data_IF_683081153763
#
_entry.id   IF_683081153763
#
_cell.length_a   1.000
_cell.length_b   1.000
_cell.length_c   1.000
_cell.angle_alpha   90.00
_cell.angle_beta   90.00
_cell.angle_gamma   90.00
#
_symmetry.space_group_name_H-M   'P 1'
#
loop_
_entity.id
_entity.type
_entity.pdbx_description
1 polymer ?
#
# COMPACT_ATOMS: atom_id res chain seq x y z
N UNK A 1 -13.64 52.50 1.51
CA UNK A 1 -13.45 51.81 0.40
C UNK A 1 -12.61 50.12 0.62
N UNK A 2 -13.27 49.13 1.12
CA UNK A 2 -13.29 47.93 1.51
C UNK A 2 -12.12 46.99 0.36
N UNK A 3 -11.16 46.79 0.51
CA UNK A 3 -10.16 45.87 -0.41
C UNK A 3 -10.92 44.52 -0.15
N UNK A 4 -11.56 44.22 -1.27
CA UNK A 4 -11.95 42.88 -1.57
C UNK A 4 -10.29 42.13 -1.36
N UNK A 5 -10.37 41.61 -0.35
CA UNK A 5 -9.12 40.87 -0.87
C UNK A 5 -9.60 39.26 -1.36
N UNK A 6 -9.23 39.38 -2.53
CA UNK A 6 -9.56 38.13 -3.34
C UNK A 6 -8.70 36.96 -3.03
N UNK A 7 -9.90 36.03 -2.65
CA UNK A 7 -9.25 34.80 -2.04
C UNK A 7 -8.20 33.85 -3.40
N UNK A 8 -7.09 33.32 -2.82
CA UNK A 8 -6.11 32.71 -4.03
C UNK A 8 -7.42 31.56 -4.72
N UNK A 9 -6.67 31.58 -6.06
CA UNK A 9 -8.02 30.64 -6.84
C UNK A 9 -8.37 29.34 -6.50
N UNK A 10 -9.47 28.95 -6.53
CA UNK A 10 -9.99 27.64 -6.04
C UNK A 10 -9.09 26.52 -6.27
N UNK A 11 -8.49 25.31 -5.86
CA UNK A 11 -8.19 24.13 -6.02
C UNK A 11 -8.53 24.07 -7.67
N UNK A 12 -7.12 24.11 -8.61
CA UNK A 12 -7.25 23.72 -9.59
C UNK A 12 -7.44 22.22 -9.88
N UNK A 13 -8.87 21.94 -10.70
CA UNK A 13 -9.32 20.76 -10.81
C UNK A 13 -8.94 19.69 -11.85
N UNK A 14 -8.91 18.71 -12.23
CA UNK A 14 -8.83 17.95 -13.40
C UNK A 14 -10.25 17.96 -13.84
N UNK A 15 -10.58 18.11 -14.98
CA UNK A 15 -11.99 17.92 -15.89
C UNK A 15 -11.35 16.26 -16.85
N UNK A 16 -12.50 15.70 -16.90
CA UNK A 16 -12.70 14.34 -18.09
C UNK A 16 -11.28 14.24 -18.49
N UNK A 17 -11.22 15.25 -19.60
CA UNK A 17 -10.37 15.53 -20.97
C UNK A 17 -8.65 15.60 -19.95
N UNK A 18 -8.85 15.65 -19.09
CA UNK A 18 -7.18 16.06 -17.99
C UNK A 18 -7.10 14.91 -17.56
N UNK A 19 -8.10 14.31 -17.06
CA UNK A 19 -7.73 12.68 -16.68
C UNK A 19 -7.27 11.25 -17.48
N UNK A 20 -8.30 11.53 -18.95
CA UNK A 20 -8.19 10.79 -20.09
C UNK A 20 -6.36 10.95 -20.61
N UNK A 21 -6.22 12.25 -21.00
CA UNK A 21 -4.80 12.34 -21.65
C UNK A 21 -3.39 11.76 -20.57
N UNK A 22 -4.05 11.89 -19.22
CA UNK A 22 -3.16 10.99 -18.17
C UNK A 22 -2.91 10.22 -18.16
N UNK A 23 -3.87 9.72 -18.32
CA UNK A 23 -3.90 7.64 -18.34
C UNK A 23 -3.01 7.61 -19.09
N UNK A 24 -2.87 7.79 -20.19
CA UNK A 24 -1.87 7.12 -21.35
C UNK A 24 -0.41 7.62 -20.74
N UNK A 25 -0.20 8.60 -19.63
CA UNK A 25 1.14 8.46 -19.28
C UNK A 25 1.41 7.97 -17.97
N UNK A 26 0.10 7.01 -17.28
CA UNK A 26 0.69 6.33 -16.04
C UNK A 26 1.66 4.97 -16.16
N UNK A 27 1.93 4.30 -17.54
CA UNK A 27 2.36 3.75 -17.91
C UNK A 27 4.04 3.56 -17.20
N UNK A 28 4.82 4.38 -18.11
CA UNK A 28 6.08 4.78 -17.57
C UNK A 28 5.99 5.52 -16.05
N UNK A 29 5.15 5.98 -15.50
CA UNK A 29 5.49 6.21 -13.71
C UNK A 29 5.33 5.03 -13.17
N UNK A 30 4.26 3.89 -13.42
CA UNK A 30 3.92 2.36 -12.79
C UNK A 30 5.57 1.94 -13.03
N UNK A 31 6.30 1.63 -14.25
CA UNK A 31 7.05 1.05 -14.31
C UNK A 31 8.39 1.68 -14.04
N UNK A 32 8.49 3.00 -13.79
CA UNK A 32 9.79 3.62 -12.93
C UNK A 32 10.12 2.64 -10.83
N UNK A 33 11.66 2.73 -11.53
CA UNK A 33 12.01 1.42 -10.70
C UNK A 33 12.06 2.65 -9.28
N UNK A 34 12.30 3.32 -9.06
CA UNK A 34 12.26 4.42 -7.73
C UNK A 34 11.62 5.58 -7.75
N UNK A 35 11.42 6.26 -6.17
CA UNK A 35 10.90 7.18 -6.12
C UNK A 35 11.48 8.42 -6.73
N UNK A 36 12.63 8.77 -7.39
CA UNK A 36 13.44 9.60 -7.65
C UNK A 36 12.71 9.75 -9.29
N UNK A 37 13.16 8.81 -10.48
CA UNK A 37 12.50 8.43 -11.54
C UNK A 37 10.96 8.79 -11.52
N UNK A 38 9.94 8.28 -10.72
CA UNK A 38 8.92 9.05 -10.62
C UNK A 38 8.43 10.67 -10.98
N UNK A 39 9.39 10.83 -9.69
CA UNK A 39 9.08 12.75 -9.37
C UNK A 39 9.83 13.15 -11.37
N UNK A 40 11.03 12.45 -11.75
CA UNK A 40 11.37 13.61 -12.76
C UNK A 40 10.07 12.68 -13.97
N UNK A 41 9.51 11.65 -13.73
CA UNK A 41 8.45 11.62 -14.83
C UNK A 41 7.21 12.78 -14.82
N UNK A 42 7.15 12.95 -13.10
CA UNK A 42 6.27 13.82 -13.04
C UNK A 42 6.31 15.03 -13.22
N UNK A 43 7.35 15.79 -13.17
CA UNK A 43 7.56 17.29 -13.80
C UNK A 43 7.76 17.36 -15.38
N UNK A 44 8.14 15.98 -15.89
CA UNK A 44 7.79 15.78 -17.42
C UNK A 44 6.50 16.04 -18.11
N UNK A 45 5.86 15.00 -17.06
CA UNK A 45 4.20 15.06 -17.72
C UNK A 45 3.27 16.04 -17.40
N UNK A 46 3.91 16.82 -15.83
CA UNK A 46 3.47 18.49 -16.04
C UNK A 46 3.74 19.67 -17.28
N UNK A 47 4.97 19.44 -17.47
CA UNK A 47 5.90 20.03 -18.53
C UNK A 47 4.81 19.84 -20.01
N UNK A 48 4.68 18.24 -20.37
CA UNK A 48 3.56 18.24 -21.41
C UNK A 48 2.16 18.73 -21.05
N UNK A 49 2.02 18.19 -19.95
CA UNK A 49 0.41 18.52 -19.96
C UNK A 49 0.26 19.92 -19.64
N UNK A 50 0.74 20.85 -19.37
CA UNK A 50 0.81 22.28 -19.63
C UNK A 50 0.79 22.86 -20.93
N UNK A 51 2.12 22.33 -21.70
CA UNK A 51 1.71 22.08 -23.43
C UNK A 51 0.68 22.21 -24.00
N UNK A 52 0.30 20.55 -23.42
CA UNK A 52 -0.93 20.18 -24.56
C UNK A 52 -2.62 20.70 -24.01
N UNK A 53 -2.62 21.82 -22.77
CA UNK A 53 -3.92 22.02 -22.83
C UNK A 53 -3.50 23.80 -22.34
N UNK A 54 -2.48 24.04 -23.26
CA UNK A 54 -1.77 25.52 -23.56
C UNK A 54 -2.33 26.36 -22.90
N UNK A 55 -1.77 25.85 -21.46
CA UNK A 55 -1.85 26.18 -19.98
C UNK A 55 -0.08 27.00 -19.61
N UNK A 56 -1.23 28.90 -19.33
CA UNK A 56 0.45 29.43 -19.40
C UNK A 56 1.33 29.65 -18.51
N UNK A 57 2.54 29.58 -18.51
CA UNK A 57 3.78 29.25 -17.54
C UNK A 57 3.26 29.70 -16.12
N UNK A 58 2.78 31.06 -15.74
CA UNK A 58 2.53 31.32 -14.50
C UNK A 58 1.86 30.74 -13.99
N UNK A 59 0.76 29.87 -14.64
CA UNK A 59 -0.11 28.48 -13.95
C UNK A 59 0.69 27.19 -13.85
N UNK A 60 1.88 27.08 -14.57
CA UNK A 60 2.16 26.09 -14.29
C UNK A 60 2.22 25.33 -13.41
N UNK A 61 2.92 25.86 -12.06
CA UNK A 61 3.40 25.71 -10.82
C UNK A 61 1.94 25.09 -10.40
N UNK A 62 0.65 25.71 -10.53
CA UNK A 62 -0.54 25.30 -10.11
C UNK A 62 -0.95 23.86 -10.22
N UNK A 63 -0.73 23.51 -11.61
CA UNK A 63 -0.85 21.94 -12.32
C UNK A 63 -0.31 20.75 -11.98
N UNK A 64 1.03 21.38 -11.31
CA UNK A 64 2.06 19.87 -10.86
C UNK A 64 1.63 19.51 -9.77
N UNK A 65 0.74 19.76 -8.89
CA UNK A 65 -0.12 18.86 -7.45
C UNK A 65 -1.05 18.12 -7.99
N UNK A 66 -2.08 18.95 -9.28
CA UNK A 66 -3.00 17.91 -9.32
C UNK A 66 -3.07 16.78 -10.60
N UNK A 67 -1.63 16.71 -11.17
CA UNK A 67 -1.17 15.95 -12.50
C UNK A 67 -0.34 15.12 -11.35
N UNK A 68 0.27 15.15 -10.10
CA UNK A 68 1.32 14.66 -9.27
C UNK A 68 0.39 13.19 -8.27
N UNK A 69 -0.52 14.11 -8.12
CA UNK A 69 -2.09 13.35 -7.10
C UNK A 69 -2.58 12.09 -8.09
N UNK A 70 -2.87 12.52 -9.32
CA UNK A 70 -3.73 12.06 -10.63
C UNK A 70 -2.13 10.59 -10.57
N UNK A 71 -1.46 10.93 -11.27
CA UNK A 71 -0.14 9.52 -11.29
C UNK A 71 -0.03 8.61 -10.54
N UNK A 72 -0.11 9.58 -8.70
CA UNK A 72 0.11 8.40 -7.89
C UNK A 72 -1.16 7.58 -7.12
N UNK A 73 -1.97 8.50 -7.65
CA UNK A 73 -3.26 7.47 -7.49
C UNK A 73 -4.00 6.39 -8.12
N UNK A 74 -3.88 6.56 -9.24
CA UNK A 74 -3.97 5.57 -10.69
C UNK A 74 -2.49 4.76 -11.43
N UNK A 75 -1.19 5.26 -11.24
CA UNK A 75 -0.49 5.05 -11.27
C UNK A 75 0.69 3.85 -10.64
N UNK A 76 0.55 4.07 -9.24
CA UNK A 76 1.10 3.36 -8.37
C UNK A 76 0.41 1.79 -8.65
N UNK A 77 1.81 1.13 -9.17
CA UNK A 77 1.65 -0.55 -8.82
C UNK A 77 0.57 -0.54 -7.56
N UNK A 78 -0.59 -0.90 -7.26
CA UNK A 78 -0.53 -0.98 -6.24
C UNK A 78 -0.05 -2.92 -6.12
N UNK A 79 0.83 -3.08 -5.43
CA UNK A 79 1.34 -4.26 -4.48
C UNK A 79 -0.02 -4.47 -3.65
N UNK A 80 -0.79 -5.42 -3.96
CA UNK A 80 -1.88 -5.89 -3.46
C UNK A 80 -1.53 -5.88 -2.24
N UNK A 81 -2.18 -4.54 -1.10
CA UNK A 81 -2.32 -4.32 0.33
C UNK A 81 -2.41 -6.53 0.95
N UNK A 82 -2.83 -7.13 0.14
CA UNK A 82 -3.03 -8.56 0.06
C UNK A 82 -1.90 -9.29 0.27
N UNK A 83 -0.41 -9.23 -0.08
CA UNK A 83 0.80 -9.92 -0.55
C UNK A 83 1.22 -9.52 1.20
N UNK A 84 0.57 -10.17 2.05
CA UNK A 84 1.33 -10.21 3.48
C UNK A 84 3.18 -10.30 3.06
N UNK A 85 3.55 -9.66 3.12
CA UNK A 85 5.25 -9.34 3.06
C UNK A 85 5.25 -10.71 4.28
N UNK A 86 5.71 -11.49 3.49
CA UNK A 86 6.51 -12.75 3.96
C UNK A 86 8.11 -12.67 4.10
N UNK A 87 8.70 -11.21 3.50
CA UNK A 87 9.59 -11.16 4.39
C UNK A 87 10.47 -10.55 5.45
N UNK A 88 9.68 -11.34 5.92
CA UNK A 88 9.55 -11.23 8.16
C UNK A 88 10.33 -12.58 8.19
N UNK A 89 10.90 -13.03 8.70
CA UNK A 89 11.26 -13.70 8.91
C UNK A 89 10.50 -14.53 9.82
N UNK A 90 10.09 -15.76 9.63
CA UNK A 90 9.10 -16.77 9.95
C UNK A 90 9.49 -17.48 10.99
N UNK A 91 8.63 -17.00 12.13
CA UNK A 91 8.42 -18.06 13.59
C UNK A 91 7.33 -18.96 13.47
N UNK A 92 7.58 -19.50 14.80
CA UNK A 92 5.95 -20.52 15.01
C UNK A 92 4.73 -19.45 15.79
N UNK A 93 5.10 -18.52 15.90
CA UNK A 93 3.69 -17.64 15.69
C UNK A 93 3.38 -16.68 14.47
N UNK A 94 3.44 -16.95 13.60
CA UNK A 94 3.27 -17.02 12.27
C UNK A 94 2.57 -18.11 11.85
N UNK A 95 2.63 -19.56 12.19
CA UNK A 95 2.58 -20.59 11.89
C UNK A 95 0.83 -20.74 12.72
N UNK A 96 1.17 -20.44 13.93
CA UNK A 96 -0.17 -19.93 15.22
C UNK A 96 -1.05 -19.04 14.22
N UNK A 97 -0.68 -17.75 14.03
CA UNK A 97 -1.27 -16.72 13.63
C UNK A 97 -2.29 -17.21 12.49
N UNK A 98 -1.52 -18.35 11.53
CA UNK A 98 -2.15 -18.74 9.89
C UNK A 98 -3.16 -19.47 10.72
N UNK A 99 -2.75 -20.71 11.43
CA UNK A 99 -3.97 -22.11 11.74
C UNK A 99 -4.73 -22.12 12.33
N UNK A 100 -4.58 -20.71 14.22
CA UNK A 100 -5.50 -20.79 15.06
C UNK A 100 -5.75 -19.20 14.96
N UNK A 101 -6.23 -18.66 13.98
CA UNK A 101 -6.61 -17.32 13.79
C UNK A 101 -7.70 -16.75 14.92
N UNK A 102 -8.71 -17.93 14.41
CA UNK A 102 -10.09 -17.64 15.73
C UNK A 102 -9.85 -17.83 16.63
N UNK A 103 -8.78 -18.75 17.45
CA UNK A 103 -8.71 -18.49 19.31
C UNK A 103 -7.74 -17.94 18.95
N UNK A 104 -6.98 -16.90 18.48
CA UNK A 104 -6.25 -15.62 18.51
C UNK A 104 -7.47 -14.91 18.70
N UNK A 105 -8.42 -14.49 17.52
CA UNK A 105 -9.20 -13.68 17.95
C UNK A 105 -10.03 -13.30 19.31
N UNK A 106 -10.59 -15.01 19.66
CA UNK A 106 -10.99 -15.18 20.56
C UNK A 106 -10.37 -14.94 21.87
N UNK A 107 -9.13 -15.63 22.04
CA UNK A 107 -8.29 -14.56 23.04
C UNK A 107 -8.22 -13.22 23.34
N UNK A 108 -8.40 -12.59 21.95
CA UNK A 108 -7.83 -11.00 22.28
C UNK A 108 -8.97 -10.83 22.63
N UNK A 109 -10.22 -11.23 22.34
CA UNK A 109 -11.90 -10.37 22.56
C UNK A 109 -12.28 -10.94 23.52
N UNK A 110 -12.26 -12.32 24.22
CA UNK A 110 -12.74 -12.66 25.27
C UNK A 110 -11.80 -13.11 26.59
N UNK A 111 -10.55 -12.90 26.48
CA UNK A 111 -9.78 -12.57 27.56
C UNK A 111 -9.08 -11.20 27.76
N UNK A 112 -9.72 -10.43 27.02
CA UNK A 112 -9.79 -8.71 27.38
C UNK A 112 -8.27 -8.71 27.08
N UNK A 113 -7.11 -9.58 26.36
CA UNK A 113 -5.79 -9.21 25.91
C UNK A 113 -6.16 -8.03 24.91
N UNK A 114 -5.11 -7.50 25.26
CA UNK A 114 -4.95 -5.90 24.62
C UNK A 114 -4.54 -5.75 23.41
N UNK A 115 -3.73 -6.73 23.15
CA UNK A 115 -3.05 -6.78 21.61
C UNK A 115 -3.06 -8.21 21.02
N UNK A 116 -2.62 -8.22 19.84
CA UNK A 116 -2.95 -9.17 18.86
C UNK A 116 -1.67 -9.92 19.28
N UNK A 117 -0.15 -9.82 19.38
CA UNK A 117 0.98 -10.06 19.82
C UNK A 117 0.46 -10.61 21.49
N UNK A 118 0.52 -10.17 22.63
CA UNK A 118 0.33 -10.25 23.54
C UNK A 118 -0.78 -12.18 23.71
N UNK A 119 -2.19 -12.15 22.46
CA UNK A 119 -3.10 -12.92 22.29
C UNK A 119 -2.18 -13.97 21.12
N UNK A 120 -1.21 -14.16 20.57
CA UNK A 120 -0.81 -14.84 20.55
C UNK A 120 0.27 -16.10 20.76
N UNK A 121 1.40 -15.14 22.50
CA UNK A 121 1.83 -15.37 23.15
C UNK A 121 1.01 -16.51 23.62
N UNK A 122 -0.23 -16.16 24.23
CA UNK A 122 -1.05 -16.97 25.11
C UNK A 122 -1.55 -18.01 24.32
N UNK A 123 -1.92 -18.18 23.27
CA UNK A 123 -2.57 -19.49 22.83
C UNK A 123 -1.30 -20.56 22.38
N UNK A 124 0.29 -19.88 22.36
CA UNK A 124 1.15 -20.65 21.77
C UNK A 124 1.70 -21.14 23.76
N UNK A 125 1.43 -20.42 24.62
CA UNK A 125 1.49 -21.64 25.92
C UNK A 125 0.21 -22.46 26.15
N UNK A 126 -0.64 -22.26 25.12
CA UNK A 126 -1.60 -23.44 25.49
C UNK A 126 -1.66 -24.60 24.22
N UNK A 127 -0.63 -24.37 23.66
CA UNK A 127 -0.70 -25.86 22.67
C UNK A 127 -0.41 -26.86 23.37
N UNK A 128 -0.88 -28.03 23.03
CA UNK A 128 -0.35 -29.20 22.99
C UNK A 128 0.85 -29.42 22.49
N UNK A 129 1.67 -30.62 22.99
CA UNK A 129 3.22 -30.45 22.40
C UNK A 129 3.36 -31.58 21.10
N UNK A 130 1.91 -32.12 21.08
CA UNK A 130 1.55 -32.41 19.27
C UNK A 130 1.28 -31.75 18.25
N UNK A 131 0.43 -30.42 18.91
CA UNK A 131 0.19 -29.49 18.19
C UNK A 131 2.09 -28.21 18.04
N UNK A 132 2.65 -28.15 18.95
CA UNK A 132 3.89 -27.37 19.01
C UNK A 132 4.47 -28.61 18.05
N UNK A 133 4.87 -29.36 17.88
CA UNK A 133 5.75 -30.23 17.19
C UNK A 133 5.01 -30.09 15.71
N UNK A 134 3.74 -30.13 15.29
CA UNK A 134 3.15 -29.75 13.94
C UNK A 134 3.50 -28.73 13.53
N UNK A 135 3.44 -27.86 14.40
CA UNK A 135 3.88 -26.24 13.63
C UNK A 135 5.41 -26.35 13.93
N UNK A 136 6.06 -26.72 14.60
CA UNK A 136 7.57 -26.67 14.18
C UNK A 136 8.17 -27.29 12.56
N UNK A 137 7.64 -28.72 12.05
CA UNK A 137 7.36 -29.44 11.20
C UNK A 137 6.66 -28.50 10.39
N UNK A 138 6.10 -27.48 10.58
CA UNK A 138 5.43 -26.71 9.23
C UNK A 138 6.01 -25.09 9.29
N UNK A 139 6.69 -25.08 10.06
CA UNK A 139 7.44 -23.78 10.05
C UNK A 139 8.50 -24.58 9.35
N UNK A 140 9.35 -25.56 9.83
CA UNK A 140 10.95 -26.05 8.66
C UNK A 140 10.42 -25.97 7.06
N UNK A 141 9.39 -26.90 6.91
CA UNK A 141 8.72 -27.18 5.54
C UNK A 141 8.94 -25.46 4.68
N UNK A 142 7.87 -24.72 5.31
CA UNK A 142 7.81 -23.22 4.69
C UNK A 142 8.76 -22.56 4.71
N UNK A 143 9.91 -22.30 5.73
CA UNK A 143 11.40 -21.78 5.64
C UNK A 143 12.48 -22.81 4.56
N UNK A 144 11.98 -23.90 4.13
CA UNK A 144 12.86 -25.02 3.30
C UNK A 144 12.08 -24.51 1.88
N UNK A 145 10.72 -24.78 1.79
CA UNK A 145 10.38 -24.65 0.42
C UNK A 145 9.32 -23.43 0.13
N UNK A 146 9.46 -22.74 0.91
CA UNK A 146 8.48 -21.53 0.55
C UNK A 146 6.99 -21.27 1.14
N UNK A 147 6.62 -20.56 1.63
CA UNK A 147 4.50 -20.36 2.49
C UNK A 147 3.80 -21.29 0.82
N UNK A 148 2.97 -22.34 1.38
CA UNK A 148 2.05 -22.28 -0.34
C UNK A 148 1.25 -20.84 -0.50
N UNK A 149 0.98 -20.99 -1.53
CA UNK A 149 0.49 -19.77 -2.07
C UNK A 149 -0.91 -19.75 -1.79
N UNK A 150 -1.70 -20.64 -1.78
CA UNK A 150 -2.97 -20.57 -1.30
C UNK A 150 -3.31 -19.66 0.36
N UNK A 151 -1.58 -19.96 1.11
CA UNK A 151 -1.71 -19.13 2.37
C UNK A 151 -1.54 -17.73 1.98
N UNK A 152 -0.64 -17.49 1.17
CA UNK A 152 -0.27 -16.35 0.66
C UNK A 152 -1.45 -15.24 0.42
N UNK A 153 -2.21 -15.76 0.39
CA UNK A 153 -3.69 -15.30 -0.58
C UNK A 153 -4.47 -14.65 0.20
N UNK A 154 -4.63 -15.09 1.85
CA UNK A 154 -5.26 -15.13 2.70
C UNK A 154 -4.41 -14.09 3.87
#
# INVERSE_FOLDING_TARGET
MSELAMAPPSSTELSEDHEEWLREHLGDFRDADDTKAKEDIVKDVTAKFCKKFSIPDRGAKAWHKPVKDFMYKYGRKREHRGHKRWTKKLTIRTIIGTFKHEEVALAQTKGKIGTYQSALSYVQEQLTEAEEKTYQEILEAWEKDGIPEEKQRE
#
